data_IF_745248696628
#
_entry.id   IF_745248696628
#
_cell.length_a   1.000
_cell.length_b   1.000
_cell.length_c   1.000
_cell.angle_alpha   90.00
_cell.angle_beta   90.00
_cell.angle_gamma   90.00
#
_symmetry.space_group_name_H-M   'P 1'
#
loop_
_entity.id
_entity.type
_entity.pdbx_description
1 polymer ?
#
# COMPACT_ATOMS: atom_id res chain seq x y z
N UNK A 1 -12.93 17.68 -28.51
CA UNK A 1 -12.83 16.67 -28.74
C UNK A 1 -11.94 16.31 -30.33
N UNK A 2 -10.99 15.12 -29.54
CA UNK A 2 -10.31 14.12 -30.69
C UNK A 2 -11.01 12.82 -30.61
N UNK A 3 -11.34 12.23 -31.81
CA UNK A 3 -11.76 10.61 -31.62
C UNK A 3 -10.31 10.04 -32.13
N UNK A 4 -9.71 9.39 -30.58
CA UNK A 4 -8.80 8.09 -30.47
C UNK A 4 -9.54 7.08 -30.90
N UNK A 5 -8.86 6.33 -32.07
CA UNK A 5 -9.50 5.25 -32.47
C UNK A 5 -8.71 3.92 -31.59
N UNK A 6 -9.76 3.59 -30.73
CA UNK A 6 -9.50 2.45 -29.50
C UNK A 6 -9.56 1.38 -31.18
N UNK A 7 -8.24 0.94 -30.80
CA UNK A 7 -8.15 -0.28 -32.09
C UNK A 7 -8.71 -1.60 -31.25
N UNK A 8 -9.71 -2.15 -31.72
CA UNK A 8 -10.86 -3.19 -31.14
C UNK A 8 -10.24 -4.24 -32.29
N UNK A 9 -9.00 -4.63 -32.15
CA UNK A 9 -8.53 -6.03 -32.93
C UNK A 9 -9.14 -7.12 -32.16
N UNK A 10 -10.11 -7.65 -32.80
CA UNK A 10 -10.67 -9.22 -32.62
C UNK A 10 -9.45 -10.01 -33.23
N UNK A 11 -8.43 -10.12 -31.99
CA UNK A 11 -7.67 -11.21 -32.22
C UNK A 11 -8.46 -12.40 -32.49
N UNK A 12 -8.65 -12.68 -33.73
CA UNK A 12 -9.06 -14.01 -33.99
C UNK A 12 -8.15 -15.71 -33.64
N UNK A 13 -8.93 -15.66 -32.28
CA UNK A 13 -8.14 -17.07 -32.09
C UNK A 13 -7.63 -18.04 -32.89
N UNK A 14 -6.77 -18.56 -33.54
CA UNK A 14 -6.22 -19.82 -34.38
C UNK A 14 -6.15 -20.82 -33.49
N UNK A 15 -7.55 -21.85 -32.93
CA UNK A 15 -7.18 -22.99 -32.20
C UNK A 15 -6.67 -23.93 -32.83
N UNK A 16 -5.41 -24.12 -32.85
CA UNK A 16 -4.92 -25.28 -33.55
C UNK A 16 -4.92 -26.63 -32.26
N UNK A 17 -5.97 -27.55 -32.76
CA UNK A 17 -5.93 -28.80 -32.03
C UNK A 17 -5.56 -29.84 -32.48
N UNK A 18 -4.37 -30.47 -32.16
CA UNK A 18 -4.17 -32.02 -32.83
C UNK A 18 -3.96 -32.76 -31.70
N UNK A 19 -4.00 -34.22 -32.17
CA UNK A 19 -3.77 -34.73 -31.06
C UNK A 19 -2.84 -36.25 -31.29
N UNK A 20 -2.60 -36.60 -30.39
CA UNK A 20 -1.77 -37.69 -29.51
C UNK A 20 -1.10 -38.31 -31.12
N UNK A 21 0.18 -38.72 -30.82
CA UNK A 21 0.63 -40.01 -32.23
C UNK A 21 1.85 -40.28 -31.51
N UNK A 22 1.89 -41.79 -31.25
CA UNK A 22 2.99 -42.76 -30.40
C UNK A 22 4.00 -42.91 -31.64
N UNK A 23 5.35 -42.61 -31.77
CA UNK A 23 6.06 -43.71 -32.35
C UNK A 23 7.22 -43.98 -31.35
N UNK A 24 8.15 -45.23 -31.61
CA UNK A 24 9.50 -45.66 -31.23
C UNK A 24 10.46 -45.63 -32.16
N UNK A 25 11.58 -44.99 -32.02
CA UNK A 25 12.90 -45.38 -33.32
C UNK A 25 13.92 -45.20 -32.89
N UNK A 26 14.94 -46.53 -32.88
CA UNK A 26 16.23 -46.83 -32.81
C UNK A 26 16.61 -46.46 -33.81
N UNK A 27 18.02 -45.52 -33.43
CA UNK A 27 18.86 -45.51 -34.52
C UNK A 27 20.04 -44.65 -34.04
N UNK A 28 20.91 -44.85 -33.38
CA UNK A 28 22.60 -45.50 -34.21
C UNK A 28 23.60 -44.05 -34.72
N UNK A 29 24.30 -43.91 -33.62
CA UNK A 29 25.51 -42.97 -33.61
C UNK A 29 25.77 -42.06 -35.06
N UNK A 30 26.07 -40.77 -35.08
CA UNK A 30 27.12 -40.24 -35.65
C UNK A 30 27.85 -39.37 -34.54
N UNK A 31 29.25 -38.73 -34.33
CA UNK A 31 30.10 -38.25 -33.87
C UNK A 31 29.43 -36.28 -33.95
N UNK A 32 29.36 -35.87 -33.18
CA UNK A 32 28.54 -34.71 -32.62
C UNK A 32 29.94 -33.60 -33.06
N UNK A 33 29.97 -32.90 -34.36
CA UNK A 33 30.66 -31.46 -34.48
C UNK A 33 29.57 -30.88 -33.49
N UNK A 34 30.23 -29.79 -32.55
CA UNK A 34 30.03 -28.89 -31.91
C UNK A 34 29.47 -27.53 -32.60
N UNK A 35 27.98 -27.82 -33.13
CA UNK A 35 26.93 -26.91 -33.28
C UNK A 35 26.93 -26.13 -32.12
N UNK A 36 27.75 -24.52 -31.51
CA UNK A 36 27.04 -23.58 -30.89
C UNK A 36 25.68 -23.44 -30.49
N UNK A 37 24.99 -24.48 -29.86
CA UNK A 37 23.71 -24.51 -29.68
C UNK A 37 23.51 -22.76 -29.37
N UNK A 38 22.36 -22.32 -30.33
CA UNK A 38 21.87 -21.19 -30.23
C UNK A 38 20.16 -22.13 -28.81
N UNK A 39 19.58 -20.97 -28.13
CA UNK A 39 18.82 -21.76 -27.36
C UNK A 39 17.36 -22.36 -28.64
N UNK A 40 16.58 -23.39 -28.43
CA UNK A 40 15.73 -23.44 -28.80
C UNK A 40 14.55 -23.21 -29.11
N UNK A 41 14.02 -22.74 -30.34
CA UNK A 41 12.80 -21.80 -30.15
C UNK A 41 11.42 -22.46 -29.14
N UNK A 42 11.32 -24.05 -29.18
CA UNK A 42 11.08 -24.97 -28.22
C UNK A 42 11.02 -24.62 -26.70
N UNK A 43 12.27 -24.05 -26.30
CA UNK A 43 12.68 -23.65 -24.86
C UNK A 43 12.26 -22.49 -24.33
N UNK A 44 12.56 -21.08 -25.66
CA UNK A 44 12.07 -19.83 -25.45
C UNK A 44 10.51 -19.73 -25.49
N UNK A 45 9.85 -20.18 -26.49
CA UNK A 45 8.36 -20.40 -26.64
C UNK A 45 7.33 -21.12 -25.26
N UNK A 46 8.04 -22.28 -24.60
CA UNK A 46 7.72 -22.69 -23.11
C UNK A 46 8.09 -21.63 -22.15
N UNK A 47 8.62 -21.01 -22.25
CA UNK A 47 8.98 -19.63 -21.35
C UNK A 47 8.27 -18.46 -21.66
N UNK A 48 7.55 -18.35 -22.78
CA UNK A 48 6.33 -17.17 -23.30
C UNK A 48 5.28 -18.02 -23.10
N UNK A 49 5.03 -19.06 -22.83
CA UNK A 49 3.59 -19.49 -22.57
C UNK A 49 3.41 -19.48 -21.15
N UNK A 50 4.65 -19.34 -20.49
CA UNK A 50 4.50 -20.21 -18.61
C UNK A 50 4.32 -17.73 -18.34
N UNK A 51 4.90 -17.14 -19.02
CA UNK A 51 4.80 -15.87 -18.71
C UNK A 51 3.35 -15.07 -19.11
N UNK A 52 2.95 -15.65 -20.34
CA UNK A 52 1.15 -15.67 -20.21
C UNK A 52 0.54 -15.99 -19.30
N UNK A 53 1.27 -17.02 -18.87
CA UNK A 53 0.02 -17.86 -18.04
C UNK A 53 0.02 -16.47 -16.71
N UNK A 54 1.62 -15.90 -16.10
CA UNK A 54 1.44 -15.33 -14.79
C UNK A 54 0.59 -14.11 -15.11
N UNK A 55 1.35 -13.14 -16.69
CA UNK A 55 0.49 -12.35 -16.74
C UNK A 55 -1.19 -12.02 -16.95
N UNK A 56 -1.45 -13.47 -17.15
CA UNK A 56 -2.70 -13.26 -16.96
C UNK A 56 -3.82 -13.49 -15.89
N UNK A 57 -2.82 -14.04 -15.08
CA UNK A 57 -3.40 -14.26 -13.57
C UNK A 57 -3.31 -13.15 -12.61
N UNK A 58 -2.72 -12.31 -12.94
CA UNK A 58 -2.31 -10.82 -12.10
C UNK A 58 -3.40 -10.08 -12.96
N UNK A 59 -3.30 -9.99 -13.61
CA UNK A 59 -4.46 -8.88 -14.45
C UNK A 59 -5.56 -9.60 -14.38
N UNK A 60 -5.74 -10.86 -14.18
CA UNK A 60 -7.37 -11.48 -13.46
C UNK A 60 -7.64 -11.22 -12.10
N UNK A 61 -6.77 -10.90 -11.57
CA UNK A 61 -6.93 -10.18 -9.96
C UNK A 61 -6.88 -8.86 -9.93
N UNK A 62 -6.15 -8.10 -10.82
CA UNK A 62 -6.90 -6.52 -10.85
C UNK A 62 -8.11 -5.83 -11.30
N UNK A 63 -8.65 -6.92 -12.31
CA UNK A 63 -9.58 -6.85 -12.78
C UNK A 63 -10.79 -7.36 -11.72
N UNK A 64 -10.58 -7.81 -10.81
CA UNK A 64 -11.41 -8.57 -9.93
C UNK A 64 -11.82 -7.41 -8.71
N UNK A 65 -10.36 -6.66 -8.46
CA UNK A 65 -10.05 -5.39 -7.68
C UNK A 65 -11.33 -4.47 -8.15
N UNK A 66 -10.86 -4.33 -9.47
CA UNK A 66 -11.45 -3.01 -10.26
C UNK A 66 -13.02 -3.52 -9.72
N UNK A 67 -13.33 -4.63 -10.19
CA UNK A 67 -14.95 -4.77 -10.31
C UNK A 67 -15.49 -4.83 -8.62
N UNK A 68 -14.48 -5.12 -7.57
CA UNK A 68 -15.21 -4.96 -6.24
C UNK A 68 -15.31 -2.95 -5.77
N UNK A 69 -14.05 -2.32 -6.40
CA UNK A 69 -14.27 -0.35 -6.08
C UNK A 69 -15.69 -0.37 -7.19
N UNK A 70 -15.73 -0.85 -7.98
CA UNK A 70 -16.98 -0.40 -8.50
C UNK A 70 -18.33 -0.47 -7.65
N UNK A 71 -17.87 -1.47 -6.95
CA UNK A 71 -19.10 -1.71 -5.78
C UNK A 71 -18.96 -1.63 -4.30
N UNK A 72 -18.08 -0.55 -3.92
CA UNK A 72 -17.49 -0.31 -3.09
C UNK A 72 -18.55 1.06 -2.58
N UNK A 73 -18.43 1.74 -1.28
CA UNK A 73 -18.93 3.37 -1.07
C UNK A 73 -18.66 4.44 -2.03
N UNK A 74 -17.56 4.38 -2.47
CA UNK A 74 -16.61 5.36 -3.20
C UNK A 74 -17.00 4.64 -4.77
N UNK A 75 -17.15 3.94 -4.94
CA UNK A 75 -17.85 3.45 -6.49
C UNK A 75 -18.84 3.11 -6.78
N UNK A 76 -19.91 3.18 -5.95
CA UNK A 76 -20.84 3.87 -5.68
C UNK A 76 -21.76 4.94 -6.04
N UNK A 77 -20.96 6.30 -5.18
CA UNK A 77 -20.93 7.69 -5.21
C UNK A 77 -20.35 8.01 -6.23
N UNK A 78 -19.70 7.80 -6.82
CA UNK A 78 -18.44 7.91 -8.14
C UNK A 78 -19.18 8.43 -9.29
N UNK A 79 -19.10 9.66 -9.65
CA UNK A 79 -19.58 10.29 -11.33
C UNK A 79 -19.96 9.48 -12.11
N UNK A 80 -20.85 9.28 -13.14
CA UNK A 80 -21.45 8.53 -13.77
C UNK A 80 -20.57 8.17 -14.97
N UNK A 81 -19.19 9.00 -15.45
CA UNK A 81 -18.33 9.48 -16.58
C UNK A 81 -17.30 8.46 -15.91
N UNK A 82 -16.81 8.60 -14.55
CA UNK A 82 -15.10 8.21 -14.16
C UNK A 82 -15.57 6.18 -13.97
N UNK A 83 -17.11 5.86 -13.20
CA UNK A 83 -18.08 4.53 -14.02
C UNK A 83 -17.31 4.18 -15.12
N UNK A 84 -17.91 4.71 -16.12
CA UNK A 84 -18.15 4.43 -17.30
C UNK A 84 -16.89 3.80 -17.88
N UNK A 85 -15.57 4.70 -17.79
CA UNK A 85 -14.03 4.49 -17.93
C UNK A 85 -13.67 3.25 -17.20
N UNK A 86 -14.16 3.12 -16.08
CA UNK A 86 -13.75 1.49 -15.43
C UNK A 86 -13.96 0.82 -15.82
N UNK A 87 -15.87 0.84 -16.02
CA UNK A 87 -16.48 -0.03 -16.92
C UNK A 87 -15.69 -0.87 -18.25
N UNK A 88 -15.30 -0.11 -18.66
CA UNK A 88 -15.11 0.28 -20.25
C UNK A 88 -13.27 -0.57 -20.37
N UNK A 89 -12.62 0.03 -19.35
CA UNK A 89 -10.75 -0.55 -18.87
C UNK A 89 -10.82 -2.49 -18.48
N UNK A 90 -12.03 -2.45 -17.41
CA UNK A 90 -12.51 -3.79 -17.13
C UNK A 90 -12.80 -4.80 -17.96
N UNK A 91 -13.39 -4.33 -18.90
CA UNK A 91 -13.80 -5.09 -20.18
C UNK A 91 -12.51 -5.35 -21.06
N UNK A 92 -12.02 -4.70 -21.56
CA UNK A 92 -10.28 -3.85 -22.05
C UNK A 92 -9.93 -5.15 -21.67
N UNK A 93 -8.98 -5.04 -20.26
CA UNK A 93 -8.64 -5.88 -19.85
C UNK A 93 -9.02 -7.80 -19.70
N UNK A 94 -10.29 -7.66 -19.59
CA UNK A 94 -11.12 -9.34 -19.60
C UNK A 94 -10.89 -9.56 -21.34
N UNK A 95 -10.58 -8.87 -22.29
CA UNK A 95 -10.18 -9.03 -23.48
C UNK A 95 -8.64 -9.69 -23.36
N UNK A 96 -8.30 -8.87 -23.15
CA UNK A 96 -6.33 -9.24 -22.82
C UNK A 96 -6.28 -10.72 -22.09
N UNK A 97 -7.00 -10.78 -20.71
CA UNK A 97 -7.29 -11.62 -20.23
C UNK A 97 -7.24 -13.58 -21.28
N UNK A 98 -8.32 -13.12 -21.77
CA UNK A 98 -9.10 -14.48 -22.60
C UNK A 98 -7.47 -14.35 -23.61
N UNK A 99 -7.35 -13.37 -24.26
CA UNK A 99 -6.31 -13.82 -25.10
C UNK A 99 -4.97 -14.29 -24.92
N UNK A 100 -4.23 -13.63 -23.25
CA UNK A 100 -2.87 -14.27 -23.35
C UNK A 100 -3.67 -16.13 -22.66
N UNK A 101 -4.61 -16.36 -22.57
CA UNK A 101 -4.83 -17.88 -22.10
C UNK A 101 -5.41 -18.81 -23.56
N UNK A 102 -5.33 -17.83 -24.56
CA UNK A 102 -4.93 -18.99 -25.79
C UNK A 102 -3.65 -19.21 -26.26
N UNK A 103 -2.55 -18.19 -25.20
CA UNK A 103 -1.12 -18.57 -25.74
C UNK A 103 -0.66 -19.79 -24.52
N UNK A 104 -0.56 -20.83 -25.74
CA UNK A 104 -0.28 -22.55 -24.36
C UNK A 104 0.89 -22.84 -25.74
N UNK A 105 1.68 -23.80 -24.78
CA UNK A 105 2.56 -24.54 -25.31
C UNK A 105 2.91 -26.01 -25.22
N UNK A 106 3.28 -27.12 -25.65
CA UNK A 106 3.26 -28.31 -25.85
C UNK A 106 4.90 -28.57 -25.77
N UNK A 107 5.21 -29.39 -25.13
CA UNK A 107 6.99 -29.74 -24.62
C UNK A 107 7.18 -30.99 -26.21
N UNK A 108 6.28 -31.25 -26.83
CA UNK A 108 6.21 -31.77 -28.06
C UNK A 108 5.89 -31.58 -29.20
N UNK A 109 5.74 -29.93 -29.47
CA UNK A 109 5.76 -28.94 -30.37
C UNK A 109 7.28 -29.09 -31.79
N UNK A 110 6.24 -28.66 -32.37
CA UNK A 110 7.93 -27.61 -33.50
C UNK A 110 8.66 -26.57 -33.49
N UNK A 111 9.22 -26.65 -34.16
CA UNK A 111 9.86 -24.93 -34.08
C UNK A 111 8.75 -23.98 -35.21
N UNK A 112 8.15 -24.23 -35.64
CA UNK A 112 6.86 -23.51 -36.67
C UNK A 112 6.04 -23.31 -35.58
N UNK A 113 5.64 -24.63 -34.82
CA UNK A 113 4.57 -23.64 -33.59
C UNK A 113 5.37 -23.00 -32.27
N UNK A 114 6.36 -23.18 -32.36
CA UNK A 114 7.19 -22.51 -31.51
C UNK A 114 7.39 -21.27 -31.85
N UNK A 115 7.99 -20.78 -32.93
CA UNK A 115 8.16 -19.34 -33.80
C UNK A 115 6.45 -18.97 -33.27
N UNK A 116 5.44 -19.59 -33.76
CA UNK A 116 3.79 -18.85 -33.85
C UNK A 116 3.85 -18.17 -32.43
N UNK A 117 3.99 -19.54 -31.31
CA UNK A 117 3.33 -18.80 -30.26
C UNK A 117 4.49 -17.97 -29.56
N UNK A 118 5.91 -17.48 -29.95
CA UNK A 118 6.28 -16.39 -29.71
C UNK A 118 6.29 -15.20 -30.19
N UNK A 119 5.64 -14.86 -31.57
CA UNK A 119 4.86 -13.59 -32.02
C UNK A 119 3.80 -13.34 -31.41
N UNK A 120 2.83 -14.70 -30.72
CA UNK A 120 1.30 -14.15 -30.45
C UNK A 120 2.03 -13.51 -29.11
N UNK A 121 3.07 -14.73 -28.27
CA UNK A 121 3.45 -13.88 -27.06
C UNK A 121 4.07 -12.39 -26.85
N UNK A 122 4.98 -12.31 -27.70
CA UNK A 122 5.48 -10.81 -27.79
C UNK A 122 4.43 -10.18 -28.43
N UNK A 123 3.13 -10.05 -28.57
CA UNK A 123 2.78 -9.01 -29.15
C UNK A 123 1.58 -9.01 -28.33
N UNK A 124 0.92 -10.14 -27.20
CA UNK A 124 0.48 -9.65 -26.52
C UNK A 124 1.17 -9.02 -25.13
N UNK A 125 2.07 -9.44 -24.84
CA UNK A 125 2.89 -8.99 -23.89
C UNK A 125 3.39 -7.24 -23.97
N UNK A 126 3.44 -7.00 -24.90
CA UNK A 126 3.53 -5.36 -25.35
C UNK A 126 2.55 -4.75 -24.90
N UNK A 127 0.92 -5.23 -25.16
CA UNK A 127 -0.28 -4.09 -25.15
C UNK A 127 -0.41 -4.58 -23.16
N UNK A 128 -0.18 -5.72 -22.65
CA UNK A 128 -0.39 -5.67 -21.12
C UNK A 128 -0.27 -4.75 -19.91
N UNK A 129 0.71 -3.83 -20.21
CA UNK A 129 1.43 -2.75 -19.63
C UNK A 129 0.44 -1.38 -19.48
N UNK A 130 0.11 -1.28 -21.30
CA UNK A 130 -1.03 -0.05 -21.72
C UNK A 130 -1.96 -0.13 -20.77
N UNK A 131 -2.83 -1.77 -20.74
CA UNK A 131 -4.24 -2.09 -20.69
C UNK A 131 -3.81 -2.11 -18.80
N UNK A 132 -2.93 -2.63 -18.23
CA UNK A 132 -2.91 -2.49 -16.85
C UNK A 132 -2.66 -0.81 -16.05
N UNK A 133 -2.16 0.57 -16.80
CA UNK A 133 -1.86 1.31 -16.47
C UNK A 133 -3.43 2.28 -16.79
N UNK A 134 -3.89 1.61 -17.60
CA UNK A 134 -5.42 2.32 -17.78
C UNK A 134 -6.32 1.89 -16.98
N UNK A 135 -6.40 0.33 -16.68
CA UNK A 135 -7.44 -0.30 -15.58
C UNK A 135 -7.16 0.65 -14.47
N UNK A 136 -5.65 0.80 -13.92
CA UNK A 136 -5.18 1.81 -12.64
C UNK A 136 -5.96 3.04 -12.60
N UNK A 137 -5.44 3.53 -13.33
CA UNK A 137 -5.49 4.80 -13.92
C UNK A 137 -7.67 5.58 -13.12
N UNK A 138 -7.90 4.68 -14.40
CA UNK A 138 -9.75 4.86 -13.87
C UNK A 138 -10.40 4.16 -12.67
N UNK A 139 -8.94 3.30 -12.07
CA UNK A 139 -9.43 3.01 -10.70
C UNK A 139 -9.48 4.08 -9.49
N UNK A 140 -7.97 4.33 -9.97
CA UNK A 140 -8.24 5.47 -8.76
C UNK A 140 -8.85 7.08 -9.48
N UNK A 141 -9.19 6.87 -10.60
CA UNK A 141 -10.30 8.26 -10.82
C UNK A 141 -11.57 8.16 -10.36
N UNK A 142 -12.09 6.59 -9.93
CA UNK A 142 -13.48 6.14 -9.75
C UNK A 142 -13.47 6.29 -8.36
N UNK A 143 -12.06 6.09 -7.38
CA UNK A 143 -12.19 6.13 -5.86
C UNK A 143 -11.85 7.80 -5.39
N UNK A 144 -11.41 8.33 -6.00
CA UNK A 144 -11.52 9.78 -5.79
C UNK A 144 -12.61 10.56 -6.05
N UNK A 145 -13.42 10.72 -7.21
CA UNK A 145 -14.50 10.84 -7.12
C UNK A 145 -15.69 10.56 -6.46
N UNK A 146 -15.51 9.53 -6.23
CA UNK A 146 -16.51 8.79 -5.06
C UNK A 146 -16.20 9.35 -3.85
N UNK A 147 -15.05 9.24 -3.62
CA UNK A 147 -14.95 10.59 -2.26
C UNK A 147 -15.13 12.13 -2.00
N UNK A 148 -15.11 12.57 -3.04
CA UNK A 148 -14.95 13.79 -3.38
C UNK A 148 -16.99 14.06 -3.00
N UNK A 149 -17.74 13.06 -3.88
CA UNK A 149 -19.00 13.25 -3.69
C UNK A 149 -19.86 13.14 -2.51
N UNK A 150 -19.30 12.03 -1.63
CA UNK A 150 -19.12 11.83 -0.39
C UNK A 150 -18.73 13.25 0.66
N UNK A 151 -17.47 13.42 0.44
CA UNK A 151 -17.12 14.96 0.89
C UNK A 151 -18.47 15.74 1.43
N UNK A 152 -18.60 15.95 -0.23
CA UNK A 152 -19.64 17.49 -0.17
C UNK A 152 -21.23 17.15 0.15
N UNK A 153 -21.45 15.55 0.02
CA UNK A 153 -22.95 15.38 0.61
C UNK A 153 -22.81 15.66 2.59
N UNK A 154 -21.82 14.96 2.82
CA UNK A 154 -21.17 14.99 4.38
C UNK A 154 -21.22 16.57 4.73
N UNK A 155 -21.17 17.35 3.64
CA UNK A 155 -20.68 18.67 4.41
C UNK A 155 -21.93 19.53 4.08
N UNK A 156 -22.69 19.23 3.23
CA UNK A 156 -23.99 19.41 2.91
C UNK A 156 -25.31 19.13 3.95
N UNK A 157 -25.09 17.72 4.78
CA UNK A 157 -25.94 17.08 5.71
C UNK A 157 -25.26 17.95 7.26
N UNK A 158 -24.10 18.57 7.20
CA UNK A 158 -23.90 19.20 8.53
C UNK A 158 -24.86 20.31 8.80
N UNK A 159 -25.09 20.39 10.18
CA UNK A 159 -26.24 21.40 10.94
C UNK A 159 -25.57 22.81 11.02
N UNK A 160 -25.83 23.97 10.01
CA UNK A 160 -25.53 25.00 10.03
C UNK A 160 -26.28 26.05 11.60
N UNK A 161 -25.00 25.39 12.72
CA UNK A 161 -25.68 26.38 13.85
C UNK A 161 -24.65 27.68 14.14
N UNK A 162 -25.64 27.99 14.46
CA UNK A 162 -25.64 29.86 14.47
C UNK A 162 -23.94 30.44 15.52
N UNK A 163 -23.74 31.74 14.58
CA UNK A 163 -22.57 32.32 15.22
C UNK A 163 -23.71 33.53 15.93
N UNK A 164 -23.04 33.76 17.66
CA UNK A 164 -23.77 34.72 18.63
C UNK A 164 -22.62 34.77 18.73
N UNK A 165 -22.50 36.42 19.84
CA UNK A 165 -21.75 36.95 20.44
C UNK A 165 -22.06 36.68 21.68
N UNK A 166 -20.75 36.96 22.59
CA UNK A 166 -20.85 36.88 24.11
C UNK A 166 -19.85 38.03 24.67
N UNK A 167 -19.39 38.95 25.08
CA UNK A 167 -18.44 39.53 24.89
C UNK A 167 -18.22 40.09 26.53
N UNK A 168 -17.24 40.08 27.05
CA UNK A 168 -16.33 40.91 28.14
C UNK A 168 -16.65 40.27 29.36
N UNK A 169 -15.56 39.65 30.27
CA UNK A 169 -14.51 39.98 31.67
C UNK A 169 -13.52 39.03 32.00
N UNK A 170 -12.55 39.90 32.69
CA UNK A 170 -11.37 39.21 32.97
C UNK A 170 -10.86 39.50 33.70
N UNK A 171 -9.93 38.61 34.72
CA UNK A 171 -8.61 39.17 35.57
C UNK A 171 -7.78 38.00 35.64
N UNK A 172 -6.42 38.14 35.34
CA UNK A 172 -5.13 37.40 36.45
C UNK A 172 -5.19 37.75 37.51
N UNK A 173 -4.61 37.21 38.41
CA UNK A 173 -3.15 36.98 39.01
C UNK A 173 -2.61 36.06 39.43
N UNK A 174 -1.34 35.65 39.27
CA UNK A 174 -0.88 34.59 39.51
C UNK A 174 -0.37 34.95 41.20
N UNK A 175 0.06 33.64 42.06
CA UNK A 175 0.85 33.39 42.96
C UNK A 175 0.51 32.17 43.86
N UNK A 176 2.00 30.98 44.11
CA UNK A 176 1.89 30.35 44.63
C UNK A 176 2.34 30.95 46.12
N UNK A 177 2.06 29.80 47.13
CA UNK A 177 2.71 28.70 47.38
C UNK A 177 2.63 27.42 47.98
N UNK A 178 3.65 26.40 48.78
CA UNK A 178 3.74 25.19 48.80
C UNK A 178 3.01 24.68 50.32
N UNK A 179 2.82 23.96 50.66
CA UNK A 179 3.70 23.06 51.49
C UNK A 179 3.05 21.82 52.13
N UNK A 180 2.86 20.28 52.11
CA UNK A 180 4.47 19.57 52.44
C UNK A 180 3.53 18.03 52.26
N UNK A 181 4.75 17.37 52.05
CA UNK A 181 4.84 15.78 52.43
C UNK A 181 3.55 15.29 52.96
N UNK A 182 3.50 13.77 53.04
CA UNK A 182 4.50 12.94 52.59
C UNK A 182 3.54 11.34 52.82
N UNK A 183 4.30 10.51 52.19
CA UNK A 183 5.62 9.57 51.49
C UNK A 183 5.30 8.65 50.52
N UNK A 184 6.64 8.02 49.64
CA UNK A 184 6.49 7.20 48.51
C UNK A 184 7.67 7.49 48.09
N UNK A 185 8.28 6.67 48.24
CA UNK A 185 9.86 6.00 47.37
C UNK A 185 9.92 4.94 46.60
N UNK A 186 10.30 5.73 45.68
CA UNK A 186 9.92 4.99 43.90
C UNK A 186 11.18 5.11 43.39
N UNK A 187 12.66 4.15 42.92
CA UNK A 187 13.40 4.94 42.48
C UNK A 187 13.90 4.91 41.25
N UNK A 188 13.16 5.98 40.06
CA UNK A 188 13.04 6.05 38.71
C UNK A 188 12.56 7.37 38.43
N UNK A 189 12.74 8.61 39.05
CA UNK A 189 12.02 9.93 38.73
C UNK A 189 13.34 11.06 38.25
N UNK A 190 13.54 10.19 36.86
CA UNK A 190 13.76 11.52 35.70
C UNK A 190 13.00 12.24 36.22
N UNK A 191 13.51 13.72 35.88
CA UNK A 191 13.03 15.12 35.63
C UNK A 191 11.64 15.33 35.28
N UNK A 192 10.05 15.28 35.17
CA UNK A 192 8.98 15.66 34.61
C UNK A 192 9.58 16.94 33.49
N UNK A 193 9.77 16.89 32.37
CA UNK A 193 9.90 17.79 31.39
C UNK A 193 10.67 17.36 30.18
N UNK A 194 11.31 16.21 30.53
CA UNK A 194 12.25 16.35 28.92
C UNK A 194 12.96 14.98 28.87
N UNK A 195 12.99 14.32 27.71
CA UNK A 195 13.27 13.31 27.28
C UNK A 195 14.82 12.98 27.18
N UNK A 196 14.94 11.47 27.38
CA UNK A 196 16.28 11.04 27.09
C UNK A 196 17.30 11.44 26.04
N UNK A 197 16.08 11.36 25.08
CA UNK A 197 16.55 10.92 23.82
C UNK A 197 16.43 12.19 23.15
N UNK A 198 17.49 12.87 22.21
CA UNK A 198 16.82 13.96 21.37
C UNK A 198 16.48 14.44 20.17
N UNK A 199 15.36 13.58 19.57
CA UNK A 199 14.69 12.81 18.85
C UNK A 199 13.15 12.98 19.73
N UNK A 200 13.46 12.76 20.45
CA UNK A 200 11.91 12.56 21.68
C UNK A 200 11.39 14.04 22.04
N UNK A 201 10.35 14.25 22.57
CA UNK A 201 9.60 15.51 22.68
C UNK A 201 8.72 15.63 24.03
N UNK A 202 9.25 15.73 24.60
CA UNK A 202 8.33 15.39 26.18
C UNK A 202 7.24 16.35 26.05
N UNK A 203 5.81 15.77 25.98
CA UNK A 203 4.72 16.67 26.18
C UNK A 203 3.86 16.39 27.47
N UNK A 204 3.46 16.79 27.85
CA UNK A 204 1.69 16.41 29.14
C UNK A 204 0.54 15.93 28.04
N UNK A 205 0.68 15.96 27.37
CA UNK A 205 -0.25 15.62 26.34
C UNK A 205 -0.19 14.68 25.46
N UNK A 206 0.98 13.84 25.30
CA UNK A 206 1.79 12.83 25.14
C UNK A 206 1.10 11.63 25.35
N UNK A 207 -0.01 10.49 24.58
CA UNK A 207 -0.81 9.96 25.30
C UNK A 207 -1.98 9.99 25.65
N UNK A 208 -2.08 11.05 25.50
CA UNK A 208 -3.78 11.66 26.21
C UNK A 208 -5.11 12.28 24.91
N UNK A 209 -4.50 12.27 23.75
CA UNK A 209 -5.71 12.18 22.52
C UNK A 209 -6.67 11.82 22.60
N UNK A 210 -7.73 12.07 22.52
CA UNK A 210 -9.41 12.45 22.70
C UNK A 210 -9.84 11.82 21.32
N UNK A 211 -10.94 10.57 21.45
CA UNK A 211 -11.61 10.30 20.52
C UNK A 211 -12.40 11.05 19.16
N UNK A 212 -11.96 12.24 19.95
CA UNK A 212 -11.86 13.10 18.41
C UNK A 212 -10.80 13.34 17.64
N UNK A 213 -9.80 13.17 18.02
CA UNK A 213 -8.16 13.93 17.62
C UNK A 213 -7.94 12.54 16.74
N UNK A 214 -8.38 11.36 16.96
CA UNK A 214 -7.98 9.88 16.57
C UNK A 214 -8.90 9.23 15.72
N UNK A 215 -8.26 8.67 14.67
CA UNK A 215 -9.50 7.91 14.11
C UNK A 215 -8.58 6.45 13.72
N UNK A 216 -9.77 5.65 13.57
CA UNK A 216 -9.38 4.09 13.29
C UNK A 216 -8.55 4.10 11.69
N UNK A 217 -7.61 3.16 11.63
CA UNK A 217 -6.88 2.65 11.12
C UNK A 217 -7.58 1.90 9.53
N UNK A 218 -8.22 2.47 9.00
CA UNK A 218 -9.53 1.72 7.40
C UNK A 218 -8.98 0.15 7.68
N UNK A 219 -7.88 0.16 7.15
CA UNK A 219 -7.15 -1.23 7.23
C UNK A 219 -6.62 -2.23 8.49
N UNK A 220 -6.83 -1.90 9.06
CA UNK A 220 -6.32 -2.12 10.55
C UNK A 220 -6.85 -1.97 11.55
N UNK A 221 -7.99 -2.95 11.99
CA UNK A 221 -9.01 -2.54 12.89
C UNK A 221 -8.38 -2.75 14.21
N UNK A 222 -8.88 -1.75 15.19
CA UNK A 222 -8.55 -1.53 16.28
C UNK A 222 -7.13 -0.34 16.61
N UNK A 223 -6.54 -0.40 15.37
CA UNK A 223 -5.43 0.67 15.55
C UNK A 223 -5.92 1.81 15.39
N UNK A 224 -4.96 2.91 15.51
CA UNK A 224 -5.64 4.33 15.44
C UNK A 224 -4.50 5.26 15.09
N UNK A 225 -4.44 6.32 14.52
CA UNK A 225 -3.66 7.69 14.15
C UNK A 225 -4.25 8.65 14.36
N UNK A 226 -3.38 9.98 14.58
CA UNK A 226 -4.34 11.33 14.26
C UNK A 226 -5.16 11.69 13.05
N UNK A 227 -6.42 11.94 13.54
CA UNK A 227 -7.34 11.95 12.37
C UNK A 227 -7.25 12.72 10.77
N UNK A 228 -6.34 14.29 11.32
CA UNK A 228 -5.45 14.71 10.41
C UNK A 228 -4.57 13.62 8.90
N UNK A 229 -4.07 12.68 9.60
CA UNK A 229 -2.86 11.85 8.84
C UNK A 229 -3.42 10.72 8.32
N UNK A 230 -4.91 10.26 9.17
CA UNK A 230 -5.23 8.63 8.56
C UNK A 230 -5.49 8.84 7.09
N UNK A 231 -5.76 9.86 6.07
CA UNK A 231 -6.29 10.00 5.20
C UNK A 231 -4.78 9.47 4.21
N UNK A 232 -3.55 10.02 4.66
CA UNK A 232 -1.94 9.91 3.94
C UNK A 232 -1.75 8.33 4.25
N UNK A 233 -2.06 7.85 5.91
CA UNK A 233 -1.73 6.33 5.86
C UNK A 233 -2.88 5.18 5.20
N UNK A 234 -3.92 5.73 4.48
CA UNK A 234 -4.70 4.73 3.94
C UNK A 234 -4.04 4.94 2.46
N UNK A 235 -4.14 6.01 1.89
CA UNK A 235 -3.37 5.95 0.65
C UNK A 235 -1.88 5.08 0.85
N UNK A 236 -1.38 5.89 1.09
CA UNK A 236 -0.24 4.25 1.53
C UNK A 236 -0.52 3.37 1.34
N UNK A 237 -1.18 2.94 2.00
CA UNK A 237 -1.63 1.67 2.48
C UNK A 237 -2.00 1.02 1.48
N UNK A 238 -3.09 1.89 0.47
CA UNK A 238 -3.69 0.96 -1.32
C UNK A 238 -2.48 1.24 -2.12
N UNK A 239 -1.78 2.07 -2.14
CA UNK A 239 -0.71 2.05 -2.99
C UNK A 239 0.17 0.54 -2.58
N UNK A 240 0.70 0.26 -1.33
CA UNK A 240 1.19 -0.76 -0.71
C UNK A 240 0.60 -2.28 -0.88
N UNK A 241 -0.53 -1.89 -1.10
CA UNK A 241 -1.65 -3.23 -1.64
C UNK A 241 -1.64 -3.36 -3.15
N UNK A 242 -1.77 -2.24 -3.99
CA UNK A 242 -1.31 -2.69 -5.21
C UNK A 242 0.16 -3.06 -5.80
N UNK A 243 1.29 -3.15 -4.98
CA UNK A 243 2.69 -3.49 -4.91
C UNK A 243 2.51 -4.91 -4.60
N UNK A 244 2.15 -5.51 -3.97
CA UNK A 244 2.52 -6.44 -2.65
C UNK A 244 1.21 -7.57 -2.66
N UNK A 245 -0.33 -7.22 -2.63
CA UNK A 245 -1.14 -7.76 -2.97
C UNK A 245 -2.14 -8.01 -1.92
N UNK A 246 -1.27 -7.47 -0.60
CA UNK A 246 -1.54 -7.25 0.67
C UNK A 246 -1.57 -6.13 0.80
N UNK A 247 -2.71 -5.49 2.33
CA UNK A 247 -2.22 -4.26 2.83
C UNK A 247 -1.00 -4.61 4.08
N UNK A 248 -0.98 -3.12 4.51
CA UNK A 248 0.35 -2.74 5.71
C UNK A 248 0.12 -3.83 6.46
N UNK A 249 0.57 -4.96 7.58
CA UNK A 249 0.37 -5.48 8.41
C UNK A 249 0.71 -4.05 9.64
N UNK A 250 -0.51 -3.73 10.76
CA UNK A 250 0.28 -2.62 11.81
C UNK A 250 0.38 -3.33 13.05
N UNK A 251 1.43 -3.15 13.41
CA UNK A 251 1.64 -3.93 14.48
C UNK A 251 1.64 -2.89 15.77
N UNK A 252 1.90 -1.62 16.08
CA UNK A 252 1.88 -0.69 17.24
C UNK A 252 1.16 0.70 16.23
N UNK A 253 0.60 1.44 16.80
CA UNK A 253 -0.32 2.77 16.41
C UNK A 253 -0.26 3.83 17.48
N UNK A 254 -0.87 4.78 17.45
CA UNK A 254 -1.38 5.44 18.80
C UNK A 254 -1.15 4.40 19.82
N UNK A 255 -0.69 5.23 21.02
CA UNK A 255 -0.73 4.27 22.53
C UNK A 255 -0.86 5.86 23.65
N UNK A 256 -1.86 5.24 24.47
CA UNK A 256 -2.23 6.03 25.56
C UNK A 256 -1.01 6.11 26.19
N UNK A 257 -0.84 7.19 27.17
CA UNK A 257 -0.25 7.33 28.58
C UNK A 257 -0.19 6.14 29.44
N UNK A 258 -1.24 5.85 29.59
CA UNK A 258 -1.38 4.49 30.82
C UNK A 258 -0.49 3.14 30.03
N UNK A 259 -0.81 3.20 28.64
CA UNK A 259 -0.10 2.05 27.93
C UNK A 259 1.08 2.18 27.99
N UNK A 260 1.74 3.26 27.82
CA UNK A 260 3.27 3.50 27.80
C UNK A 260 3.65 3.67 29.28
N UNK A 261 3.02 3.66 30.26
CA UNK A 261 3.36 3.86 31.50
C UNK A 261 3.16 2.04 32.03
N UNK A 262 2.86 1.08 31.27
CA UNK A 262 2.37 -0.24 31.74
C UNK A 262 3.47 -0.88 30.89
N UNK A 263 4.36 -0.23 29.98
CA UNK A 263 5.17 -0.91 29.19
C UNK A 263 6.51 -0.79 29.26
N UNK A 264 7.11 0.65 30.42
CA UNK A 264 8.05 1.58 30.83
C UNK A 264 8.63 0.66 31.92
N UNK A 265 9.34 0.07 31.54
CA UNK A 265 10.94 -0.90 32.35
C UNK A 265 11.75 0.46 31.98
N UNK A 266 12.39 1.48 33.34
CA UNK A 266 13.23 1.99 33.35
C UNK A 266 15.12 1.33 33.56
N UNK A 267 14.96 0.08 33.48
CA UNK A 267 15.81 -0.91 33.29
C UNK A 267 15.95 -1.40 31.78
N UNK A 268 15.23 -1.19 31.30
CA UNK A 268 15.24 -1.23 29.77
C UNK A 268 15.11 -0.76 28.57
N UNK A 269 15.92 -0.32 27.68
CA UNK A 269 15.82 0.70 26.78
C UNK A 269 14.80 0.50 25.67
N UNK A 270 13.97 -0.48 25.67
CA UNK A 270 12.86 -1.22 24.79
C UNK A 270 11.52 -0.02 25.05
N UNK A 271 10.97 1.17 26.05
CA UNK A 271 10.19 1.72 25.58
C UNK A 271 10.66 3.16 26.67
N UNK A 272 10.17 3.81 26.00
CA UNK A 272 11.04 5.16 26.28
C UNK A 272 9.82 5.93 27.40
N UNK A 273 10.36 6.81 28.19
CA UNK A 273 9.17 7.21 29.14
C UNK A 273 8.00 7.27 28.59
N UNK A 274 6.73 7.37 29.71
CA UNK A 274 5.60 8.06 29.60
C UNK A 274 5.68 9.79 29.15
N UNK A 275 4.98 9.85 28.08
CA UNK A 275 5.14 11.34 27.76
C UNK A 275 6.32 11.34 26.99
N UNK A 276 6.80 10.83 27.01
CA UNK A 276 8.37 11.18 25.47
C UNK A 276 7.62 10.13 24.13
N UNK A 277 6.89 9.00 24.55
CA UNK A 277 6.78 7.96 22.97
C UNK A 277 6.30 8.83 21.73
N UNK A 278 6.93 8.64 20.93
CA UNK A 278 6.56 8.90 19.23
C UNK A 278 5.14 8.22 18.88
N UNK A 279 4.17 7.36 19.44
CA UNK A 279 3.27 6.57 19.48
C UNK A 279 1.75 7.63 20.18
N UNK A 280 2.61 8.49 21.60
CA UNK A 280 1.76 9.46 21.92
C UNK A 280 1.19 10.65 21.22
N UNK A 281 2.29 10.67 20.18
CA UNK A 281 1.90 11.85 19.26
C UNK A 281 0.30 11.67 18.31
N UNK A 282 0.56 9.96 18.22
CA UNK A 282 -0.93 10.04 17.36
C UNK A 282 -0.24 9.59 16.06
N UNK A 283 0.96 10.00 15.45
CA UNK A 283 1.59 10.20 14.12
C UNK A 283 2.65 9.11 13.82
N UNK A 284 2.71 8.09 14.62
CA UNK A 284 3.97 7.08 14.18
C UNK A 284 3.02 5.77 14.21
N UNK A 285 3.62 5.29 13.71
CA UNK A 285 3.20 2.99 13.49
C UNK A 285 4.23 2.91 13.18
N UNK A 286 4.06 1.26 14.08
CA UNK A 286 4.81 -0.02 13.55
C UNK A 286 4.29 -0.56 12.45
N UNK A 287 5.36 -0.75 11.62
CA UNK A 287 5.15 -1.59 9.93
C UNK A 287 5.49 -3.04 9.87
N UNK A 288 4.39 -4.08 10.42
CA UNK A 288 5.49 -5.52 9.81
C UNK A 288 4.84 -6.30 8.59
N UNK A 289 4.82 -7.46 8.25
CA UNK A 289 4.60 -8.04 7.77
C UNK A 289 5.58 -8.65 6.65
N UNK A 290 7.12 -8.23 6.55
CA UNK A 290 8.05 -8.33 6.05
C UNK A 290 9.26 -6.59 5.67
N UNK A 291 8.35 -5.80 6.58
CA UNK A 291 9.14 -4.38 6.56
C UNK A 291 10.20 -4.59 7.98
N UNK A 292 10.27 -5.28 8.53
CA UNK A 292 10.93 -5.65 10.07
C UNK A 292 12.66 -5.89 9.57
N UNK A 293 13.05 -5.65 8.32
CA UNK A 293 14.10 -5.95 8.24
C UNK A 293 14.61 -4.98 7.22
N UNK A 294 15.78 -4.24 7.04
CA UNK A 294 16.40 -3.22 6.19
C UNK A 294 17.29 -3.99 5.16
N UNK A 295 16.60 -3.65 3.86
CA UNK A 295 16.77 -4.02 2.76
C UNK A 295 16.25 -5.29 2.22
N UNK A 296 14.66 -5.08 3.01
CA UNK A 296 13.38 -6.17 2.26
C UNK A 296 12.98 -5.42 1.57
N UNK A 297 12.68 -5.84 0.52
CA UNK A 297 11.96 -5.78 -0.51
C UNK A 297 10.54 -4.48 -0.23
N UNK A 298 10.06 -4.87 0.57
CA UNK A 298 8.41 -3.99 1.12
C UNK A 298 9.40 -2.71 2.04
N UNK A 299 10.08 -2.94 2.53
CA UNK A 299 11.10 -1.54 3.52
C UNK A 299 11.68 -0.83 2.69
N UNK A 300 12.64 -1.67 1.35
CA UNK A 300 12.43 -0.61 0.63
C UNK A 300 11.79 0.02 -1.04
N UNK A 301 10.79 -0.41 -0.84
CA UNK A 301 9.68 0.00 -1.00
C UNK A 301 8.65 1.46 -0.55
N UNK A 302 8.76 1.15 0.60
CA UNK A 302 8.09 2.31 1.77
C UNK A 302 9.22 3.39 1.99
N UNK A 303 10.73 3.17 1.70
CA UNK A 303 11.73 4.24 1.71
C UNK A 303 11.11 5.02 0.41
N UNK A 304 11.18 4.61 -0.95
CA UNK A 304 10.93 5.13 -2.18
C UNK A 304 9.47 5.85 -2.36
N UNK A 305 8.43 5.26 -1.44
CA UNK A 305 6.82 5.45 -1.99
C UNK A 305 6.31 6.24 -0.80
N UNK A 306 6.98 5.96 0.48
CA UNK A 306 5.89 6.74 1.65
C UNK A 306 5.93 8.16 1.54
N UNK A 307 7.16 9.17 1.10
CA UNK A 307 7.08 10.93 1.37
C UNK A 307 5.88 11.47 0.94
N UNK A 308 5.60 11.17 -0.81
CA UNK A 308 4.54 11.39 -1.08
C UNK A 308 2.90 11.00 -0.65
N UNK A 309 2.62 10.60 0.59
CA UNK A 309 1.54 10.42 1.25
C UNK A 309 1.70 11.12 2.43
N UNK A 310 3.03 11.60 2.71
CA UNK A 310 3.29 12.33 4.38
C UNK A 310 3.71 11.32 5.31
N UNK A 311 4.17 10.50 5.04
CA UNK A 311 4.91 9.16 5.76
C UNK A 311 6.17 9.06 5.50
N UNK A 312 7.19 9.08 6.59
CA UNK A 312 8.55 8.81 6.47
C UNK A 312 9.28 7.84 7.09
N UNK A 313 10.30 7.72 7.36
CA UNK A 313 11.00 6.72 7.89
C UNK A 313 11.78 7.90 8.89
N UNK A 314 12.18 7.99 9.85
CA UNK A 314 12.60 8.63 10.69
C UNK A 314 14.27 8.64 10.94
N UNK A 315 15.30 10.02 10.70
CA UNK A 315 16.80 9.90 11.03
C UNK A 315 16.82 8.64 11.99
N UNK A 316 16.63 8.40 13.46
CA UNK A 316 16.90 7.88 14.31
C UNK A 316 16.64 5.89 13.77
N UNK A 317 16.08 5.38 13.58
CA UNK A 317 15.45 4.71 12.81
C UNK A 317 15.96 4.07 11.83
N UNK A 318 16.98 4.49 10.84
CA UNK A 318 17.71 4.39 9.76
C UNK A 318 18.65 3.97 10.00
N UNK A 319 19.45 2.48 9.32
CA UNK A 319 20.11 1.20 9.50
C UNK A 319 21.75 1.93 10.50
N UNK A 320 21.94 3.46 10.21
CA UNK A 320 22.90 3.86 11.06
C UNK A 320 22.55 5.17 12.11
N UNK A 321 21.52 5.26 12.32
CA UNK A 321 20.72 5.89 13.29
C UNK A 321 21.14 5.26 14.61
N UNK A 322 20.53 5.90 15.99
CA UNK A 322 20.88 5.91 17.18
C UNK A 322 20.30 4.63 17.60
N UNK A 323 19.02 4.00 17.09
CA UNK A 323 17.88 3.03 17.38
C UNK A 323 17.42 2.50 15.88
N UNK A 324 18.06 1.78 15.43
CA UNK A 324 17.88 1.04 14.02
C UNK A 324 16.70 0.19 13.92
N UNK A 325 15.05 0.94 13.83
CA UNK A 325 13.88 0.30 13.79
C UNK A 325 13.04 0.25 12.43
N UNK A 326 13.32 -0.71 11.37
CA UNK A 326 12.54 -0.72 10.29
C UNK A 326 11.54 -0.44 9.90
N UNK A 327 11.05 -1.28 10.87
CA UNK A 327 9.04 -1.00 11.25
C UNK A 327 8.57 -0.03 11.46
N UNK A 328 9.54 0.93 12.02
CA UNK A 328 8.91 2.24 12.76
C UNK A 328 8.62 3.51 11.46
N UNK A 329 8.01 4.40 11.33
CA UNK A 329 7.64 5.41 10.36
C UNK A 329 6.37 6.16 11.15
N UNK A 330 7.12 7.61 10.74
CA UNK A 330 5.93 8.54 11.38
C UNK A 330 5.58 9.77 10.35
N UNK A 331 4.46 10.23 10.44
CA UNK A 331 3.68 11.15 9.68
C UNK A 331 4.35 12.65 9.79
N UNK A 332 4.53 13.36 8.31
CA UNK A 332 5.10 14.31 8.20
C UNK A 332 3.73 15.43 7.69
N UNK A 333 2.54 15.48 7.45
CA UNK A 333 1.74 15.92 6.94
C UNK A 333 1.28 17.13 8.10
N UNK A 334 1.55 16.27 9.26
CA UNK A 334 1.07 17.54 10.51
C UNK A 334 2.17 18.12 11.44
N UNK A 335 2.20 18.71 12.18
CA UNK A 335 3.15 19.17 12.92
C UNK A 335 2.82 17.97 14.14
N UNK A 336 4.62 17.95 15.18
CA UNK A 336 4.54 17.59 16.31
C UNK A 336 4.85 18.00 16.91
N UNK A 337 3.79 19.12 17.10
CA UNK A 337 3.22 20.23 17.89
C UNK A 337 2.00 19.93 18.87
N UNK A 338 2.23 20.55 20.39
CA UNK A 338 1.56 20.79 21.01
C UNK A 338 1.12 21.73 21.10
#
# INVERSE_FOLDING_TARGET
MRKRWTIGIVAVAVSLVVATGCAYALGLFEPATQATERPSAVADAQAAAAESATLRAELTTEVQDAQAVLKSPDGKAAEQTERRALGAAIKDAQGVVTSLGSVTWSPSGTEEEATAVLELATTLHAEVPAVRSELHDATKAVVASGRQVRLEQAASEAPEDTATEADAAGTDPAANPATTQDTGTDPATTPAGTCPEPDQVWSAENGHLSSSELAEIPFAPGHHVRSDVVGGLAELNAAYAAEFGVNLTINSSYRSYEQQEALYDPSSDTAAPPGCSNHGTGLAVDIGGGVEAFGSARYDWLRANAEPYGWVHPPFAEPTGRNPEPWHWQSVLAPNSY
#
